data_IF_056510202448
#
_entry.id   IF_056510202448
#
_cell.length_a   1.000
_cell.length_b   1.000
_cell.length_c   1.000
_cell.angle_alpha   90.00
_cell.angle_beta   90.00
_cell.angle_gamma   90.00
#
_symmetry.space_group_name_H-M   'P 1'
#
loop_
_entity.id
_entity.type
_entity.pdbx_description
1 polymer ?
#
# COMPACT_ATOMS: atom_id res chain seq x y z
N UNK A 1 -13.72 40.90 1.33
CA UNK A 1 -13.15 39.96 2.41
C UNK A 1 -12.44 39.11 2.10
N UNK A 2 -11.41 38.58 2.22
CA UNK A 2 -10.32 37.39 1.53
C UNK A 2 -10.16 36.31 2.93
N UNK A 3 -11.10 35.86 2.20
CA UNK A 3 -10.53 34.34 3.54
C UNK A 3 -9.65 33.56 3.63
N UNK A 4 -8.76 33.55 4.65
CA UNK A 4 -7.62 32.82 4.57
C UNK A 4 -7.57 31.42 4.48
N UNK A 5 -7.03 30.85 3.32
CA UNK A 5 -7.03 29.61 3.16
C UNK A 5 -5.75 29.18 4.29
N UNK A 6 -6.10 28.84 4.83
CA UNK A 6 -4.30 28.55 5.95
C UNK A 6 -4.48 26.83 5.47
N UNK A 7 -2.93 27.15 4.62
CA UNK A 7 -2.10 25.81 3.85
C UNK A 7 -1.23 25.66 5.48
N UNK A 8 -2.19 24.46 5.75
CA UNK A 8 -1.34 23.14 6.66
C UNK A 8 -1.01 23.04 5.52
N UNK A 9 0.68 23.29 5.99
CA UNK A 9 2.23 22.47 6.11
C UNK A 9 1.63 20.97 6.08
N UNK A 10 2.28 20.30 5.45
CA UNK A 10 1.74 18.88 5.21
C UNK A 10 2.38 17.94 6.26
N UNK A 11 1.66 17.41 7.22
CA UNK A 11 2.00 16.71 8.15
C UNK A 11 3.04 15.43 7.77
N UNK A 12 4.43 15.73 8.04
CA UNK A 12 5.37 15.01 8.07
C UNK A 12 4.72 13.17 8.10
N UNK A 13 5.64 12.86 6.89
CA UNK A 13 5.09 11.18 7.63
C UNK A 13 5.84 10.52 8.76
N UNK A 14 4.76 10.07 9.18
CA UNK A 14 5.18 9.43 10.77
C UNK A 14 4.05 7.92 10.51
N UNK A 15 3.83 7.70 9.30
CA UNK A 15 3.54 6.01 9.50
C UNK A 15 3.83 5.51 8.59
N UNK A 16 4.23 3.97 8.61
CA UNK A 16 4.65 3.01 7.73
C UNK A 16 3.33 1.88 7.66
N UNK A 17 2.51 1.11 6.84
CA UNK A 17 1.92 -0.26 7.37
C UNK A 17 2.61 -1.26 5.91
N UNK A 18 2.87 -2.60 6.87
CA UNK A 18 2.81 -3.84 5.96
C UNK A 18 1.24 -4.33 6.04
N UNK A 19 0.98 -5.16 5.23
CA UNK A 19 -0.59 -6.33 5.30
C UNK A 19 0.34 -7.93 5.32
N UNK A 20 -0.27 -8.27 6.17
CA UNK A 20 0.36 -10.09 6.13
C UNK A 20 -1.82 -10.56 5.57
N UNK A 21 -1.53 -10.82 4.35
CA UNK A 21 -3.05 -11.18 3.97
C UNK A 21 -3.45 -12.28 3.68
N UNK A 22 -2.00 -13.38 3.99
CA UNK A 22 -2.32 -14.81 3.60
C UNK A 22 -2.72 -16.34 4.26
N UNK A 23 -3.30 -15.00 5.49
CA UNK A 23 -3.36 -15.79 7.19
C UNK A 23 -2.54 -16.56 7.24
N UNK A 24 -1.14 -16.61 6.82
CA UNK A 24 0.02 -17.44 7.42
C UNK A 24 -0.11 -17.85 9.08
N UNK A 25 -0.43 -18.60 9.90
CA UNK A 25 0.23 -18.40 11.09
C UNK A 25 1.27 -18.07 11.97
N UNK A 26 2.33 -18.22 11.11
CA UNK A 26 3.72 -17.30 11.38
C UNK A 26 4.19 -16.34 10.19
N UNK A 27 4.90 -15.48 10.94
CA UNK A 27 6.12 -14.91 10.01
C UNK A 27 7.19 -15.63 9.61
N UNK A 28 7.51 -15.09 8.50
CA UNK A 28 9.25 -15.47 8.15
C UNK A 28 10.17 -14.97 8.57
N UNK A 29 11.58 -15.53 8.42
CA UNK A 29 12.58 -14.79 8.36
C UNK A 29 12.56 -13.28 7.92
N UNK A 30 12.18 -13.43 6.56
CA UNK A 30 12.20 -12.06 5.65
C UNK A 30 10.70 -10.85 5.82
N UNK A 31 9.90 -11.72 6.22
CA UNK A 31 8.91 -10.85 6.32
C UNK A 31 9.09 -10.27 8.20
N UNK A 32 9.57 -10.72 8.57
CA UNK A 32 9.70 -9.64 9.46
C UNK A 32 11.20 -9.00 9.74
N UNK A 33 12.23 -9.19 9.12
CA UNK A 33 13.41 -8.36 8.37
C UNK A 33 12.62 -6.87 7.80
N UNK A 34 11.77 -7.56 7.20
CA UNK A 34 10.86 -6.06 5.95
C UNK A 34 10.40 -5.24 7.41
N UNK A 35 9.14 -5.64 8.23
CA UNK A 35 9.17 -5.10 9.07
C UNK A 35 10.42 -4.35 10.25
N UNK A 36 10.92 -4.86 10.59
CA UNK A 36 12.41 -4.04 11.36
C UNK A 36 13.08 -3.49 10.83
N UNK A 37 13.84 -3.44 9.72
CA UNK A 37 14.18 -2.86 8.47
C UNK A 37 13.89 -1.39 9.06
N UNK A 38 12.31 -1.14 8.60
CA UNK A 38 11.17 0.35 8.24
C UNK A 38 11.54 0.56 10.14
N UNK A 39 11.31 -0.14 10.93
CA UNK A 39 10.95 0.11 12.18
C UNK A 39 12.46 0.88 12.67
N UNK A 40 13.38 0.17 12.61
CA UNK A 40 14.76 1.27 13.38
C UNK A 40 15.27 1.59 12.11
N UNK A 41 14.93 2.09 11.04
CA UNK A 41 15.69 3.51 10.66
C UNK A 41 14.42 4.47 10.73
N UNK A 42 13.69 4.54 11.32
CA UNK A 42 12.28 5.31 11.62
C UNK A 42 12.00 5.54 13.14
N UNK A 43 12.37 5.55 13.83
CA UNK A 43 12.31 5.36 15.56
C UNK A 43 10.86 6.16 15.99
N UNK A 44 10.79 7.00 15.16
CA UNK A 44 10.00 7.95 15.46
C UNK A 44 8.82 8.23 14.85
N UNK A 45 8.50 6.94 14.11
CA UNK A 45 7.31 7.16 12.79
C UNK A 45 6.79 5.68 13.37
N UNK A 46 4.97 5.39 13.45
CA UNK A 46 4.64 3.77 13.99
C UNK A 46 4.67 3.31 12.76
N UNK A 47 5.19 2.14 13.14
CA UNK A 47 5.22 0.78 11.90
C UNK A 47 4.16 0.04 12.33
N UNK A 48 2.95 -0.33 11.47
CA UNK A 48 1.91 -1.69 12.30
C UNK A 48 2.59 -2.75 10.49
N UNK A 49 2.04 -3.35 11.50
CA UNK A 49 1.97 -4.93 10.26
C UNK A 49 0.91 -5.50 10.96
N UNK A 50 -0.30 -5.59 9.72
CA UNK A 50 -1.63 -5.44 9.74
C UNK A 50 -2.00 -6.96 9.34
N UNK A 51 -2.59 -8.05 9.99
CA UNK A 51 -3.12 -9.68 9.66
C UNK A 51 -4.44 -9.72 9.29
N UNK A 52 -4.52 -10.26 8.19
CA UNK A 52 -6.17 -10.59 7.88
C UNK A 52 -6.10 -12.24 8.35
N UNK A 53 -6.88 -12.88 9.19
CA UNK A 53 -6.81 -13.77 10.50
C UNK A 53 -8.37 -14.45 9.06
N UNK A 54 -8.16 -15.54 8.57
CA UNK A 54 -9.55 -16.61 8.45
C UNK A 54 -10.00 -16.86 9.86
N UNK A 55 -11.20 -17.23 10.10
CA UNK A 55 -11.91 -17.75 11.27
C UNK A 55 -11.58 -18.56 11.82
N UNK A 56 -10.87 -19.59 11.41
CA UNK A 56 -9.98 -21.01 12.00
C UNK A 56 -8.98 -20.97 11.91
N UNK A 57 -8.48 -20.89 13.70
CA UNK A 57 -6.50 -20.80 13.81
C UNK A 57 -6.44 -19.61 14.64
N UNK A 58 -6.14 -19.00 15.55
CA UNK A 58 -5.69 -19.24 16.43
C UNK A 58 -4.23 -18.35 17.21
N UNK A 59 -4.25 -17.91 18.35
CA UNK A 59 -3.38 -17.09 19.22
C UNK A 59 -1.97 -17.43 18.19
N UNK A 60 -1.87 -18.30 17.56
CA UNK A 60 -0.37 -18.24 16.79
C UNK A 60 0.94 -17.29 16.57
N UNK A 61 0.75 -15.95 16.71
CA UNK A 61 1.57 -14.96 16.65
C UNK A 61 2.36 -14.70 18.26
N UNK A 62 1.94 -15.29 19.48
CA UNK A 62 2.39 -15.91 20.70
C UNK A 62 3.45 -16.29 21.04
N UNK A 63 4.07 -17.29 20.35
CA UNK A 63 5.10 -18.26 19.85
C UNK A 63 5.83 -18.63 18.60
N UNK A 64 5.23 -17.71 17.84
CA UNK A 64 6.50 -16.97 16.77
C UNK A 64 7.28 -16.26 17.39
N UNK A 65 8.91 -16.70 17.01
CA UNK A 65 10.10 -16.19 17.35
C UNK A 65 10.16 -14.36 16.87
N UNK A 66 9.66 -14.78 15.47
CA UNK A 66 9.76 -13.40 14.61
C UNK A 66 8.78 -12.57 15.48
N UNK A 67 7.81 -12.60 15.95
CA UNK A 67 6.51 -12.20 16.15
C UNK A 67 6.92 -11.19 17.79
N UNK A 68 7.81 -12.00 18.40
CA UNK A 68 8.26 -11.84 19.39
C UNK A 68 9.32 -10.51 19.61
N UNK A 69 10.05 -11.04 18.32
CA UNK A 69 11.28 -9.82 17.95
C UNK A 69 10.52 -8.57 17.39
N UNK A 70 9.69 -8.55 16.84
CA UNK A 70 9.08 -7.16 16.48
C UNK A 70 8.09 -6.89 17.60
N UNK A 71 7.67 -7.57 18.53
CA UNK A 71 7.04 -6.73 19.76
C UNK A 71 8.15 -5.93 20.58
N UNK A 72 9.22 -6.50 20.56
CA UNK A 72 10.26 -6.06 21.38
C UNK A 72 10.74 -4.21 20.91
N UNK A 73 10.35 -3.63 19.57
CA UNK A 73 10.39 -2.93 18.96
C UNK A 73 9.51 -2.25 19.36
N UNK A 74 9.84 -0.89 20.04
CA UNK A 74 9.11 0.01 20.43
C UNK A 74 7.85 0.80 19.75
N UNK A 75 7.81 1.00 18.37
CA UNK A 75 7.58 1.81 17.46
C UNK A 75 6.87 0.71 16.43
N UNK A 76 7.14 -0.55 16.81
CA UNK A 76 6.14 -1.86 16.36
C UNK A 76 4.30 -2.14 16.40
N UNK A 77 3.58 -2.10 15.95
CA UNK A 77 2.38 -2.22 16.33
C UNK A 77 1.66 -3.12 15.27
N UNK A 78 1.47 -4.51 16.09
CA UNK A 78 0.71 -5.33 14.89
C UNK A 78 -0.63 -5.37 15.47
N UNK A 79 -1.55 -5.72 14.64
CA UNK A 79 -2.73 -5.50 14.81
C UNK A 79 -3.55 -6.67 13.76
N UNK A 80 -4.76 -6.97 14.05
CA UNK A 80 -5.53 -8.08 13.32
C UNK A 80 -6.47 -6.79 12.81
N UNK A 81 -6.59 -7.18 11.25
CA UNK A 81 -7.32 -6.49 10.00
C UNK A 81 -8.55 -7.11 9.79
N UNK A 82 -9.66 -6.67 9.74
CA UNK A 82 -10.68 -6.93 8.92
C UNK A 82 -10.98 -6.42 7.92
N UNK A 83 -10.93 -7.07 7.07
CA UNK A 83 -11.53 -6.43 5.34
C UNK A 83 -13.12 -5.86 5.64
N UNK A 84 -13.90 -6.41 6.47
CA UNK A 84 -15.14 -5.62 6.18
C UNK A 84 -15.02 -3.83 6.81
N UNK A 85 -14.38 -3.78 7.95
CA UNK A 85 -13.47 -2.99 8.56
C UNK A 85 -13.10 -1.66 7.44
N UNK A 86 -12.45 -2.31 6.98
CA UNK A 86 -10.68 -1.64 6.50
C UNK A 86 -11.91 -1.13 4.88
N UNK A 87 -13.35 -1.60 4.34
CA UNK A 87 -13.88 -1.14 2.74
C UNK A 87 -14.75 0.05 3.30
N UNK A 88 -15.12 -0.36 4.79
CA UNK A 88 -16.35 0.85 5.16
C UNK A 88 -15.91 2.06 4.61
N UNK A 89 -17.64 2.49 3.66
CA UNK A 89 -17.51 4.24 2.85
C UNK A 89 -16.08 4.18 2.29
N UNK A 90 -15.87 3.10 1.68
CA UNK A 90 -14.48 3.67 0.50
C UNK A 90 -15.76 2.88 -0.98
N UNK A 91 -15.26 3.18 -2.36
CA UNK A 91 -15.62 2.57 -3.52
C UNK A 91 -15.39 1.25 -3.53
N UNK A 92 -14.74 -0.05 -2.46
CA UNK A 92 -14.12 -0.87 -2.53
C UNK A 92 -15.34 -1.88 -1.57
N UNK A 93 -15.99 -0.84 -0.81
CA UNK A 93 -17.19 -1.79 0.04
C UNK A 93 -18.32 -2.34 -0.87
N UNK A 94 -19.03 -2.09 -1.92
CA UNK A 94 -19.66 -2.77 -2.45
C UNK A 94 -19.30 -4.03 -3.18
N UNK A 95 -18.01 -3.69 -3.71
CA UNK A 95 -17.18 -4.69 -4.72
C UNK A 95 -16.87 -6.05 -3.82
N UNK A 96 -16.47 -5.91 -2.42
CA UNK A 96 -16.13 -6.28 -1.48
C UNK A 96 -17.73 -7.39 -1.15
N UNK A 97 -18.51 -6.80 -0.65
CA UNK A 97 -19.93 -7.27 -0.03
C UNK A 97 -20.39 -8.57 -1.30
N UNK A 98 -20.18 -7.72 -2.65
CA UNK A 98 -20.96 -8.64 -3.75
C UNK A 98 -20.30 -9.76 -3.58
N UNK A 99 -19.07 -9.82 -3.11
CA UNK A 99 -18.62 -11.87 -3.33
C UNK A 99 -17.72 -11.53 -4.26
N UNK A 100 -17.18 -10.54 -5.17
CA UNK A 100 -16.59 -10.23 -6.51
C UNK A 100 -14.81 -11.37 -6.23
N UNK A 101 -14.80 -11.15 -4.71
CA UNK A 101 -13.21 -12.00 -4.58
C UNK A 101 -13.44 -13.48 -4.34
N UNK A 102 -14.44 -14.05 -4.39
CA UNK A 102 -14.77 -15.37 -4.21
C UNK A 102 -14.40 -15.82 -5.51
N UNK A 103 -14.99 -15.40 -6.64
CA UNK A 103 -14.52 -15.65 -7.98
C UNK A 103 -12.95 -15.47 -8.63
N UNK A 104 -12.20 -14.84 -7.34
CA UNK A 104 -10.61 -14.51 -8.28
C UNK A 104 -10.13 -16.15 -8.08
N UNK A 105 -9.26 -15.89 -9.28
CA UNK A 105 -7.91 -17.07 -9.22
C UNK A 105 -6.51 -16.99 -8.32
N UNK A 106 -6.78 -15.44 -8.06
CA UNK A 106 -5.70 -14.76 -7.25
C UNK A 106 -6.23 -13.69 -5.70
N UNK A 107 -7.09 -14.83 -4.76
CA UNK A 107 -7.83 -14.47 -3.46
C UNK A 107 -7.05 -13.29 -3.07
N UNK A 108 -5.63 -14.17 -2.72
CA UNK A 108 -4.69 -13.52 -1.55
C UNK A 108 -4.28 -12.02 -2.23
N UNK A 109 -3.96 -12.45 -2.95
CA UNK A 109 -3.29 -10.71 -3.93
C UNK A 109 -4.03 -9.94 -4.14
N UNK A 110 -5.26 -10.20 -4.81
CA UNK A 110 -6.22 -9.09 -5.13
C UNK A 110 -7.15 -8.78 -3.89
N UNK A 111 -7.12 -9.46 -2.54
CA UNK A 111 -7.70 -8.93 -1.31
C UNK A 111 -6.52 -7.72 -0.93
N UNK A 112 -4.78 -8.18 -1.11
CA UNK A 112 -4.02 -7.24 -0.53
C UNK A 112 -3.89 -6.03 -1.36
N UNK A 113 -4.35 -6.41 -2.65
CA UNK A 113 -4.29 -5.07 -3.80
C UNK A 113 -5.27 -3.92 -2.94
N UNK A 114 -6.58 -4.78 -2.98
CA UNK A 114 -7.86 -3.28 -2.42
C UNK A 114 -7.62 -3.13 -1.08
N UNK A 115 -6.81 -3.76 -0.05
CA UNK A 115 -6.53 -3.82 0.91
C UNK A 115 -5.74 -2.26 1.58
N UNK A 116 -4.67 -2.25 0.67
CA UNK A 116 -3.82 -1.64 0.73
C UNK A 116 -3.99 0.01 -0.25
N UNK A 117 -5.33 -0.43 -0.90
CA UNK A 117 -5.81 1.10 -1.30
C UNK A 117 -6.50 1.42 0.10
N UNK A 118 -7.15 1.11 0.03
CA UNK A 118 -8.44 1.21 1.58
C UNK A 118 -7.45 1.79 3.20
N UNK A 119 -6.55 1.04 3.37
CA UNK A 119 -5.78 1.21 4.62
C UNK A 119 -4.80 2.73 4.64
N UNK A 120 -4.36 2.68 2.81
CA UNK A 120 -3.64 4.31 2.65
C UNK A 120 -4.91 5.29 2.99
N UNK A 121 -5.97 5.24 2.04
CA UNK A 121 -7.47 6.28 2.12
C UNK A 121 -7.34 6.85 3.05
N UNK A 122 -7.81 5.72 4.20
CA UNK A 122 -7.90 5.93 5.51
C UNK A 122 -7.10 6.81 6.41
N UNK A 123 -5.64 6.02 6.60
CA UNK A 123 -5.27 6.33 7.52
C UNK A 123 -3.95 7.45 7.00
N UNK A 124 -3.64 7.36 5.67
CA UNK A 124 -2.05 8.40 4.73
C UNK A 124 -0.77 7.17 5.13
N UNK A 125 0.46 7.84 4.97
CA UNK A 125 1.25 7.49 5.31
C UNK A 125 1.91 6.66 3.82
N UNK A 126 2.73 5.67 4.24
CA UNK A 126 3.63 4.64 2.99
C UNK A 126 2.70 3.06 3.17
N UNK A 127 2.58 2.93 2.53
CA UNK A 127 2.49 1.10 2.32
C UNK A 127 4.12 0.36 1.52
N UNK A 128 4.50 -0.68 2.36
CA UNK A 128 5.05 -1.49 1.69
C UNK A 128 5.00 -3.10 1.98
N UNK A 129 4.81 -3.56 0.77
CA UNK A 129 4.48 -5.22 1.05
C UNK A 129 5.71 -5.64 1.87
N UNK A 130 5.05 -6.66 2.47
CA UNK A 130 5.57 -7.39 3.83
C UNK A 130 6.95 -8.16 3.41
N UNK A 131 7.49 -8.20 1.95
CA UNK A 131 8.21 -8.61 1.73
C UNK A 131 9.71 -7.57 0.83
N UNK A 132 9.37 -6.19 1.73
CA UNK A 132 9.99 -5.31 1.35
C UNK A 132 11.18 -4.89 2.29
N UNK A 133 12.34 -4.76 1.89
CA UNK A 133 13.07 -4.49 3.16
C UNK A 133 13.89 -2.92 2.93
N UNK A 134 13.52 -2.32 3.97
CA UNK A 134 13.90 -0.71 4.27
C UNK A 134 15.33 -0.50 4.18
N UNK A 135 16.61 -0.28 3.05
CA UNK A 135 17.52 -0.33 3.32
C UNK A 135 17.79 1.37 3.91
N UNK A 136 17.50 1.99 3.77
CA UNK A 136 17.66 3.85 3.83
C UNK A 136 16.25 4.46 4.48
N UNK A 137 16.96 5.14 4.82
CA UNK A 137 15.77 6.14 5.99
C UNK A 137 14.51 6.60 4.49
N UNK A 138 13.04 6.81 4.77
CA UNK A 138 12.13 7.37 3.91
C UNK A 138 12.09 8.67 3.77
N UNK A 139 12.34 9.65 5.05
CA UNK A 139 12.00 10.55 5.33
C UNK A 139 12.54 11.64 4.63
N UNK A 140 12.94 11.37 3.43
CA UNK A 140 13.72 12.61 2.27
C UNK A 140 12.05 12.44 1.54
N UNK A 141 11.48 11.56 1.21
CA UNK A 141 10.19 10.91 0.54
C UNK A 141 9.24 12.51 0.86
N UNK A 142 8.61 12.90 -0.74
CA UNK A 142 7.38 13.57 -0.19
C UNK A 142 6.15 12.93 -0.81
N UNK A 143 4.91 12.99 0.14
CA UNK A 143 3.94 12.39 -0.50
C UNK A 143 3.29 13.64 -1.55
N UNK A 144 2.22 13.01 -2.57
CA UNK A 144 2.12 11.84 -2.59
C UNK A 144 2.98 11.01 -4.12
N UNK A 145 3.02 10.22 -3.70
CA UNK A 145 3.89 9.05 -4.71
C UNK A 145 3.80 7.47 -5.21
N UNK A 146 3.79 7.21 -6.53
CA UNK A 146 3.83 5.32 -6.67
C UNK A 146 5.08 5.44 -6.87
N UNK A 147 5.50 3.96 -6.99
CA UNK A 147 6.79 3.68 -7.23
C UNK A 147 6.81 3.22 -8.90
N UNK A 148 8.05 3.26 -9.74
CA UNK A 148 8.07 2.19 -10.51
C UNK A 148 8.53 0.96 -10.53
N UNK A 149 8.54 0.00 -11.34
CA UNK A 149 8.32 -0.92 -11.36
C UNK A 149 9.81 -1.00 -12.00
N UNK A 150 10.98 -1.87 -11.86
CA UNK A 150 12.19 -2.45 -12.37
C UNK A 150 11.97 -3.64 -13.79
N UNK A 151 11.07 -2.98 -14.81
CA UNK A 151 10.87 -3.76 -16.08
C UNK A 151 11.64 -3.44 -16.83
N UNK A 152 12.12 -4.28 -17.71
CA UNK A 152 12.77 -4.25 -19.10
C UNK A 152 12.48 -3.02 -19.82
N UNK A 153 11.44 -2.69 -19.82
CA UNK A 153 11.19 -1.28 -20.82
C UNK A 153 10.57 -0.12 -19.67
N UNK A 154 10.66 -0.02 -18.51
CA UNK A 154 10.25 0.98 -17.68
C UNK A 154 8.68 1.40 -17.22
N UNK A 155 7.97 0.74 -18.27
CA UNK A 155 6.60 1.16 -18.35
C UNK A 155 5.84 0.80 -17.71
N UNK A 156 6.01 0.27 -16.57
CA UNK A 156 5.25 -0.38 -15.14
C UNK A 156 5.39 0.28 -14.12
N UNK A 157 4.20 0.70 -13.16
CA UNK A 157 4.46 0.85 -11.49
C UNK A 157 4.48 0.39 -11.12
N UNK A 158 5.26 0.28 -9.69
CA UNK A 158 4.80 -1.07 -8.47
C UNK A 158 3.95 -0.73 -7.39
N UNK A 159 2.83 -1.23 -7.14
CA UNK A 159 1.98 -1.35 -5.66
C UNK A 159 2.32 -2.03 -4.89
N UNK A 160 3.53 -2.61 -4.26
CA UNK A 160 4.25 -2.88 -3.06
C UNK A 160 4.97 -1.45 -2.70
N UNK A 161 4.75 -0.50 -3.02
CA UNK A 161 5.65 0.87 -2.59
C UNK A 161 5.45 2.66 -2.74
N UNK A 162 4.28 2.67 -2.14
CA UNK A 162 3.60 3.50 -1.90
C UNK A 162 2.96 4.58 -0.76
N UNK A 163 2.83 5.91 -1.46
CA UNK A 163 2.26 6.79 -0.15
C UNK A 163 1.78 7.96 -0.77
N UNK A 164 0.68 8.39 0.21
CA UNK A 164 -0.07 8.88 0.10
C UNK A 164 -0.81 9.64 1.64
N UNK A 165 -1.30 11.13 1.22
CA UNK A 165 -1.70 11.37 2.64
C UNK A 165 -3.44 11.04 2.34
N UNK A 166 -4.31 10.88 3.49
CA UNK A 166 -5.59 10.20 4.22
C UNK A 166 -6.50 11.21 3.14
N UNK A 167 -7.63 10.65 2.32
CA UNK A 167 -8.28 11.00 1.32
C UNK A 167 -8.16 11.01 -0.37
N UNK A 168 -6.67 10.76 -0.36
CA UNK A 168 -6.24 11.56 -1.83
C UNK A 168 -6.94 11.48 -2.57
N UNK A 169 -7.54 11.96 -3.75
CA UNK A 169 -8.45 11.64 -4.61
C UNK A 169 -8.11 10.73 -5.90
N UNK A 170 -6.41 10.60 -6.19
CA UNK A 170 -5.57 9.47 -6.76
C UNK A 170 -6.23 8.31 -6.27
N UNK A 171 -6.16 7.88 -5.01
CA UNK A 171 -6.37 6.97 -4.48
C UNK A 171 -8.31 6.39 -4.82
N UNK A 172 -9.40 7.36 -4.40
CA UNK A 172 -10.65 7.32 -4.50
C UNK A 172 -10.54 6.92 -6.00
N UNK A 173 -10.29 7.54 -7.58
CA UNK A 173 -10.38 7.32 -8.48
C UNK A 173 -9.90 5.88 -8.87
N UNK A 174 -8.79 5.50 -8.22
CA UNK A 174 -8.42 3.89 -8.40
C UNK A 174 -9.16 3.09 -7.63
N UNK A 175 -9.87 3.24 -6.22
CA UNK A 175 -10.95 2.52 -5.79
C UNK A 175 -12.19 2.32 -6.69
N UNK A 176 -12.41 3.59 -6.92
CA UNK A 176 -13.83 3.72 -8.09
C UNK A 176 -13.89 2.80 -9.31
N UNK A 177 -12.01 2.63 -10.17
CA UNK A 177 -11.89 2.24 -11.12
C UNK A 177 -12.04 0.74 -11.20
N UNK A 178 -11.30 0.14 -9.99
CA UNK A 178 -11.10 -1.05 -9.63
C UNK A 178 -12.52 -2.02 -9.53
N UNK A 179 -13.32 -1.58 -8.83
CA UNK A 179 -14.73 -2.16 -8.80
C UNK A 179 -15.20 -2.18 -10.46
N UNK A 180 -14.91 -1.25 -11.61
CA UNK A 180 -15.61 -1.60 -12.98
C UNK A 180 -14.67 -2.41 -13.55
N UNK A 181 -13.28 -2.78 -13.70
CA UNK A 181 -12.47 -3.52 -14.35
C UNK A 181 -11.73 -4.42 -13.84
N UNK A 182 -12.12 -4.90 -12.55
CA UNK A 182 -11.95 -6.49 -11.81
C UNK A 182 -12.08 -7.32 -12.81
N UNK A 183 -11.43 -8.33 -13.30
CA UNK A 183 -11.12 -9.11 -13.83
C UNK A 183 -10.43 -10.49 -13.21
N UNK A 184 -11.38 -11.39 -12.60
CA UNK A 184 -11.12 -12.08 -11.41
C UNK A 184 -9.80 -13.05 -11.73
N UNK A 185 -9.47 -13.66 -13.11
CA UNK A 185 -8.95 -14.41 -13.38
C UNK A 185 -7.76 -13.50 -13.85
N UNK A 186 -7.27 -12.19 -13.65
CA UNK A 186 -6.05 -11.74 -14.39
C UNK A 186 -5.35 -11.28 -13.08
N UNK A 187 -4.06 -11.95 -12.48
CA UNK A 187 -3.52 -11.49 -11.13
C UNK A 187 -3.16 -10.17 -11.06
N UNK A 188 -3.01 -8.98 -11.94
CA UNK A 188 -2.48 -7.69 -12.04
C UNK A 188 -4.03 -6.83 -12.07
N UNK A 189 -5.30 -7.35 -11.90
CA UNK A 189 -6.03 -6.79 -12.28
C UNK A 189 -6.24 -5.10 -11.61
N UNK A 190 -6.28 -5.20 -10.19
CA UNK A 190 -6.31 -4.60 -9.70
C UNK A 190 -5.08 -3.65 -8.86
N UNK A 191 -4.21 -4.26 -9.05
CA UNK A 191 -2.63 -4.44 -8.20
C UNK A 191 -1.63 -3.10 -9.48
N UNK A 192 -1.37 -3.64 -10.10
CA UNK A 192 -0.21 -2.57 -10.75
C UNK A 192 -0.60 -2.19 -12.04
N UNK A 193 -1.28 -3.17 -12.79
CA UNK A 193 -2.18 -2.23 -13.85
C UNK A 193 -3.21 -1.48 -14.00
N UNK A 194 -3.85 -1.84 -12.74
CA UNK A 194 -4.37 -0.36 -12.06
C UNK A 194 -4.27 0.78 -12.14
N UNK A 195 -2.77 0.80 -11.40
CA UNK A 195 -2.12 2.06 -10.79
C UNK A 195 -1.44 2.26 -12.07
N UNK A 196 -0.71 1.47 -12.94
CA UNK A 196 -0.44 1.89 -14.38
C UNK A 196 -1.73 2.95 -14.98
N UNK A 197 -2.55 2.35 -14.97
CA UNK A 197 -4.19 2.93 -15.82
C UNK A 197 -4.29 4.31 -15.36
N UNK A 198 -4.38 4.27 -14.35
CA UNK A 198 -4.62 5.46 -13.58
C UNK A 198 -3.54 6.73 -13.56
N UNK A 199 -2.38 6.27 -13.49
CA UNK A 199 -0.91 7.41 -13.93
C UNK A 199 -1.26 7.89 -15.35
N UNK A 200 -0.85 7.09 -16.31
CA UNK A 200 -1.60 6.82 -17.55
C UNK A 200 -1.97 7.86 -17.93
N UNK A 201 -3.65 7.66 -17.26
CA UNK A 201 -4.27 8.56 -17.32
C UNK A 201 -4.44 10.27 -16.71
N UNK A 202 -4.12 9.64 -15.31
CA UNK A 202 -4.03 11.32 -15.04
C UNK A 202 -2.87 12.32 -15.76
N UNK A 203 -1.47 11.89 -16.08
CA UNK A 203 -0.77 12.68 -16.39
C UNK A 203 -0.76 12.64 -18.24
N UNK A 204 -1.66 12.47 -18.86
CA UNK A 204 -2.18 12.48 -20.13
C UNK A 204 -0.33 11.74 -20.87
N UNK A 205 0.08 10.79 -20.58
CA UNK A 205 1.41 10.03 -21.30
C UNK A 205 0.84 8.72 -21.36
N UNK A 206 1.23 8.14 -22.61
CA UNK A 206 1.27 6.47 -23.13
C UNK A 206 2.38 5.99 -22.48
N UNK A 207 3.31 6.30 -21.78
CA UNK A 207 4.43 5.52 -21.10
C UNK A 207 5.07 5.91 -19.76
N UNK A 208 5.12 5.08 -18.92
CA UNK A 208 5.16 5.25 -17.03
C UNK A 208 6.93 6.12 -17.45
N UNK A 209 7.69 6.12 -18.11
CA UNK A 209 8.80 6.79 -18.40
C UNK A 209 9.00 8.50 -18.76
N UNK A 210 7.99 9.03 -19.11
CA UNK A 210 7.96 10.01 -19.33
C UNK A 210 7.55 11.02 -18.77
N UNK A 211 7.48 10.20 -17.33
CA UNK A 211 6.99 10.80 -15.92
C UNK A 211 7.78 10.25 -14.89
N UNK A 212 8.40 9.50 -14.85
CA UNK A 212 9.39 9.17 -14.07
C UNK A 212 10.24 10.78 -13.18
N UNK A 213 10.23 10.25 -11.82
CA UNK A 213 11.13 11.45 -11.39
C UNK A 213 10.49 13.12 -11.35
N UNK A 214 9.38 12.92 -12.10
CA UNK A 214 8.40 14.25 -12.15
C UNK A 214 7.08 14.36 -11.62
N UNK A 215 6.52 15.74 -11.29
CA UNK A 215 5.30 15.77 -11.16
C UNK A 215 4.17 15.52 -12.33
N UNK A 216 3.20 14.60 -11.71
CA UNK A 216 1.93 14.85 -12.92
C UNK A 216 1.64 15.98 -12.98
N UNK A 217 1.27 16.40 -14.11
CA UNK A 217 0.44 17.84 -14.24
C UNK A 217 -1.17 17.42 -13.42
N UNK A 218 -1.63 18.39 -12.43
CA UNK A 218 -3.07 18.54 -11.87
C UNK A 218 -2.93 18.65 -10.49
N UNK A 219 -4.69 19.14 -10.28
CA UNK A 219 -5.04 19.44 -9.04
C UNK A 219 -4.24 18.41 -7.59
N UNK A 220 -3.84 17.20 -7.93
CA UNK A 220 -3.72 16.29 -6.94
C UNK A 220 -2.53 15.61 -7.45
N UNK A 221 -1.50 16.17 -8.04
CA UNK A 221 0.07 15.84 -8.24
C UNK A 221 0.17 14.88 -7.34
N UNK A 222 1.51 13.92 -8.05
CA UNK A 222 1.76 12.76 -7.52
C UNK A 222 2.99 12.42 -8.16
N UNK A 223 4.64 12.24 -7.72
CA UNK A 223 5.30 11.51 -8.25
C UNK A 223 5.64 9.75 -8.50
N UNK A 224 6.09 9.52 -9.68
CA UNK A 224 6.56 8.61 -9.98
C UNK A 224 8.04 8.50 -9.77
N UNK A 225 8.36 7.46 -8.63
CA UNK A 225 9.71 7.34 -7.96
C UNK A 225 10.00 6.20 -8.40
N UNK A 226 11.85 6.63 -9.10
CA UNK A 226 13.03 5.88 -9.95
C UNK A 226 13.05 4.85 -8.29
N UNK A 227 13.40 3.92 -8.65
CA UNK A 227 14.39 2.83 -7.76
C UNK A 227 13.63 2.44 -6.49
N UNK A 228 12.55 1.23 -6.38
CA UNK A 228 12.63 0.39 -5.55
C UNK A 228 13.42 -0.75 -5.76
N UNK A 229 14.08 -1.26 -5.68
CA UNK A 229 14.86 -2.71 -5.09
C UNK A 229 14.37 -3.67 -4.66
N UNK A 230 12.91 -3.66 -4.51
CA UNK A 230 12.50 -4.68 -3.66
C UNK A 230 13.48 -6.35 -4.25
N UNK A 231 14.44 -6.69 -2.92
CA UNK A 231 14.17 -7.91 -3.43
C UNK A 231 12.70 -8.60 -3.02
N UNK A 232 12.13 -9.13 -4.54
CA UNK A 232 11.13 -9.76 -4.77
C UNK A 232 11.26 -10.85 -5.02
N UNK A 233 10.65 -11.99 -4.91
CA UNK A 233 11.21 -13.05 -5.49
C UNK A 233 10.32 -13.53 -6.68
#
# INVERSE_FOLDING_TARGET
MAGFFSQEQPKGISRVFFLETAGREELSARQACAVESAARLHPSWTVHLLSVHNKHGSRANAENRFARVLQAIPNVVMKEMKPEEAFRGTPLEPWYESGALNKSAHPVEHLADALRLAEIFHRGGIYLDIDVVVLRSLASLTLPFVSQSPTKNGDMVSNGFLGFQAGHPFLLALMQRASRVYQPKQWATIGPELLRLEVLARCGVRNINAVVGQRCNGTDAFMVWAYFFAFKR
#
